data_IF_000198955682
#
_entry.id   IF_000198955682
#
_cell.length_a   1.000
_cell.length_b   1.000
_cell.length_c   1.000
_cell.angle_alpha   90.00
_cell.angle_beta   90.00
_cell.angle_gamma   90.00
#
_symmetry.space_group_name_H-M   'P 1'
#
loop_
_entity.id
_entity.type
_entity.pdbx_description
1 polymer ?
#
# COMPACT_ATOMS: atom_id res chain seq x y z
N UNK A 1 71.99 -64.59 59.40
CA UNK A 1 72.29 -63.51 60.54
C UNK A 1 71.85 -62.29 59.37
N UNK A 2 71.12 -61.21 59.88
CA UNK A 2 70.50 -60.59 59.61
C UNK A 2 70.51 -59.15 59.25
N UNK A 3 69.18 -59.03 58.44
CA UNK A 3 68.66 -57.11 58.47
C UNK A 3 69.35 -55.84 58.40
N UNK A 4 68.79 -55.37 57.46
CA UNK A 4 68.43 -53.96 57.80
C UNK A 4 67.46 -53.47 56.76
N UNK A 5 66.02 -53.64 57.25
CA UNK A 5 65.08 -52.45 56.14
C UNK A 5 64.80 -50.84 56.31
N UNK A 6 64.51 -50.54 55.72
CA UNK A 6 63.91 -49.02 55.88
C UNK A 6 63.02 -48.23 54.48
N UNK A 7 62.12 -48.34 55.08
CA UNK A 7 60.53 -47.83 54.64
C UNK A 7 60.86 -46.56 54.03
N UNK A 8 60.50 -46.18 52.38
CA UNK A 8 60.42 -45.11 51.73
C UNK A 8 59.29 -45.21 51.23
N UNK A 9 57.98 -44.14 51.70
CA UNK A 9 56.66 -44.13 50.85
C UNK A 9 56.19 -44.26 49.90
N UNK A 10 54.67 -44.75 49.85
CA UNK A 10 53.64 -44.83 48.71
C UNK A 10 53.58 -43.40 48.37
N UNK A 11 53.70 -43.26 47.08
CA UNK A 11 53.06 -42.12 46.43
C UNK A 11 52.03 -42.61 45.01
N UNK A 12 51.09 -42.61 45.64
CA UNK A 12 49.93 -43.10 44.66
C UNK A 12 49.37 -41.54 44.21
N UNK A 13 50.13 -42.28 42.33
CA UNK A 13 50.08 -40.91 41.68
C UNK A 13 47.89 -40.97 41.11
N UNK A 14 47.23 -39.84 42.04
CA UNK A 14 46.12 -38.97 41.43
C UNK A 14 46.08 -39.07 39.62
N UNK A 15 45.24 -39.26 39.60
CA UNK A 15 44.84 -39.31 38.08
C UNK A 15 43.91 -38.33 37.77
N UNK A 16 44.01 -37.00 36.79
CA UNK A 16 43.62 -35.86 36.57
C UNK A 16 41.69 -35.99 36.55
N UNK A 17 40.86 -35.44 36.90
CA UNK A 17 39.59 -34.99 36.48
C UNK A 17 39.49 -34.43 34.84
N UNK A 18 38.18 -35.62 34.42
CA UNK A 18 37.54 -35.29 33.14
C UNK A 18 36.88 -34.06 32.56
N UNK A 19 37.33 -33.55 32.19
CA UNK A 19 37.04 -31.83 31.52
C UNK A 19 35.88 -32.13 31.00
N UNK A 20 34.92 -31.27 31.87
CA UNK A 20 33.32 -31.21 31.94
C UNK A 20 33.17 -30.07 30.14
N UNK A 21 32.28 -31.03 29.38
CA UNK A 21 32.25 -30.20 28.16
C UNK A 21 31.29 -29.01 27.97
N UNK A 22 31.78 -28.22 27.15
CA UNK A 22 31.58 -26.37 27.09
C UNK A 22 29.84 -26.62 26.74
N UNK A 23 29.39 -25.85 27.57
CA UNK A 23 27.90 -25.46 27.79
C UNK A 23 27.49 -24.29 25.91
N UNK A 24 26.70 -24.98 25.84
CA UNK A 24 26.10 -24.30 24.34
C UNK A 24 25.28 -23.62 24.40
N UNK A 25 26.28 -22.38 23.72
CA UNK A 25 25.44 -21.08 23.97
C UNK A 25 24.36 -20.75 23.14
N UNK A 26 23.58 -20.43 24.01
CA UNK A 26 21.78 -19.81 23.21
C UNK A 26 21.91 -18.89 22.25
N UNK A 27 22.15 -18.60 21.19
CA UNK A 27 21.97 -17.17 20.59
C UNK A 27 20.83 -17.00 20.78
N UNK A 28 20.02 -16.10 21.66
CA UNK A 28 19.40 -15.22 21.72
C UNK A 28 18.99 -13.98 20.25
N UNK A 29 18.20 -14.60 19.63
CA UNK A 29 18.15 -14.07 18.11
C UNK A 29 16.48 -13.52 18.92
N UNK A 30 16.95 -12.36 19.80
CA UNK A 30 15.51 -11.92 19.77
C UNK A 30 15.47 -10.21 19.06
N UNK A 31 14.52 -10.03 17.90
CA UNK A 31 14.54 -9.31 17.00
C UNK A 31 14.85 -7.83 17.81
N UNK A 32 15.67 -6.77 16.64
CA UNK A 32 16.15 -5.63 17.80
C UNK A 32 14.94 -4.97 17.46
N UNK A 33 14.54 -3.96 18.40
CA UNK A 33 13.20 -3.07 18.62
C UNK A 33 13.57 -1.92 18.32
N UNK A 34 13.22 -1.67 17.07
CA UNK A 34 13.47 -0.45 16.22
C UNK A 34 12.04 0.58 16.63
N UNK A 35 12.88 1.66 17.65
CA UNK A 35 12.04 2.66 18.35
C UNK A 35 10.53 3.09 17.25
N UNK A 36 10.39 2.86 16.36
CA UNK A 36 9.11 3.42 15.24
C UNK A 36 8.82 2.19 15.11
N UNK A 37 8.48 1.13 15.08
CA UNK A 37 8.05 -0.13 14.77
C UNK A 37 6.42 -0.02 15.33
N UNK A 38 5.36 -0.20 14.63
CA UNK A 38 4.21 -0.16 14.63
C UNK A 38 3.74 -1.13 15.77
N UNK A 39 2.92 -1.27 16.51
CA UNK A 39 2.54 -2.32 17.40
C UNK A 39 1.82 -3.07 16.82
N UNK A 40 1.92 -4.45 17.28
CA UNK A 40 0.92 -5.52 16.18
C UNK A 40 -0.35 -5.90 16.44
N UNK A 41 -1.01 -4.79 17.31
CA UNK A 41 -2.06 -4.62 17.22
C UNK A 41 -2.52 -3.38 16.24
N UNK A 42 -1.74 -2.62 16.28
CA UNK A 42 -2.29 -1.55 14.99
C UNK A 42 -1.66 -2.60 13.77
N UNK A 43 -1.21 -3.04 13.45
CA UNK A 43 -0.60 -3.96 12.25
C UNK A 43 -2.06 -4.75 11.86
N UNK A 44 -2.41 -4.86 12.72
CA UNK A 44 -3.76 -5.64 12.13
C UNK A 44 -4.88 -5.23 12.13
N UNK A 45 -4.97 -4.06 12.50
CA UNK A 45 -6.13 -2.59 12.66
C UNK A 45 -6.04 -2.23 11.15
N UNK A 46 -4.76 -2.09 10.99
CA UNK A 46 -4.45 -1.70 9.55
C UNK A 46 -4.82 -2.60 8.55
N UNK A 47 -4.76 -3.76 8.53
CA UNK A 47 -4.61 -4.97 7.64
C UNK A 47 -6.33 -5.32 7.37
N UNK A 48 -6.81 -5.59 8.38
CA UNK A 48 -8.12 -5.88 8.34
C UNK A 48 -9.03 -3.91 7.74
N UNK A 49 -8.52 -3.13 7.82
CA UNK A 49 -9.26 -1.91 7.26
C UNK A 49 -8.86 -2.06 5.77
N UNK A 50 -7.32 -2.38 5.56
CA UNK A 50 -7.19 -2.63 4.02
C UNK A 50 -7.71 -3.40 3.33
N UNK A 51 -8.51 -4.74 3.71
CA UNK A 51 -9.25 -5.80 3.51
C UNK A 51 -10.15 -4.92 3.20
N UNK A 52 -10.77 -4.78 3.87
CA UNK A 52 -12.08 -4.10 3.70
C UNK A 52 -11.97 -3.01 2.55
N UNK A 53 -11.07 -2.74 1.80
CA UNK A 53 -11.09 -1.29 1.22
C UNK A 53 -11.00 -1.83 -0.58
N UNK A 54 -12.37 -1.59 -1.57
CA UNK A 54 -12.45 -2.49 -2.38
C UNK A 54 -11.25 -1.70 -3.05
N UNK A 55 -9.97 -2.16 -3.97
CA UNK A 55 -9.00 -1.40 -4.67
C UNK A 55 -9.77 -0.66 -6.03
N UNK A 56 -8.89 0.37 -6.23
CA UNK A 56 -9.17 1.18 -7.52
C UNK A 56 -9.90 0.35 -8.65
N UNK A 57 -11.06 0.78 -9.35
CA UNK A 57 -11.64 -0.35 -10.36
C UNK A 57 -10.58 -0.43 -11.82
N UNK A 58 -10.45 -1.65 -11.59
CA UNK A 58 -9.60 -2.19 -13.31
C UNK A 58 -9.22 -1.10 -14.07
N UNK A 59 -10.41 -0.31 -14.44
CA UNK A 59 -10.69 0.33 -15.47
C UNK A 59 -10.17 1.82 -15.10
N UNK A 60 -9.67 2.14 -13.93
CA UNK A 60 -9.33 3.25 -13.95
C UNK A 60 -7.51 2.65 -13.61
N UNK A 61 -7.20 1.63 -13.61
CA UNK A 61 -5.92 1.71 -13.55
C UNK A 61 -5.33 2.07 -14.78
N UNK A 62 -3.37 2.74 -14.54
CA UNK A 62 -3.00 3.59 -15.52
C UNK A 62 -2.60 2.49 -16.76
N UNK A 63 -2.47 1.44 -16.36
CA UNK A 63 -2.10 0.37 -17.46
C UNK A 63 -3.17 -0.05 -18.95
N UNK A 64 -4.72 0.09 -18.21
CA UNK A 64 -5.71 0.32 -20.01
C UNK A 64 -5.28 1.52 -20.56
N UNK A 65 -4.54 2.32 -19.71
CA UNK A 65 -4.61 4.06 -20.61
C UNK A 65 -5.76 4.84 -20.54
N UNK A 66 -5.23 6.16 -20.94
CA UNK A 66 -6.58 6.50 -21.01
C UNK A 66 -7.84 6.86 -22.43
N UNK A 67 -8.88 6.58 -22.23
CA UNK A 67 -9.43 6.21 -23.35
C UNK A 67 -10.63 7.52 -23.81
N UNK A 68 -10.88 7.62 -25.10
CA UNK A 68 -11.88 8.79 -25.14
C UNK A 68 -12.70 8.94 -24.44
N UNK A 69 -13.41 10.43 -23.86
CA UNK A 69 -14.63 10.49 -23.73
C UNK A 69 -15.80 10.94 -24.48
N UNK A 70 -17.03 10.11 -25.05
CA UNK A 70 -17.93 10.59 -26.03
C UNK A 70 -18.95 11.37 -25.10
N UNK A 71 -18.93 12.47 -25.28
CA UNK A 71 -20.47 13.76 -24.96
C UNK A 71 -20.98 14.06 -26.39
N UNK A 72 -22.22 14.27 -26.14
CA UNK A 72 -23.04 14.44 -27.71
C UNK A 72 -22.14 14.23 -29.34
N UNK A 73 -22.18 13.08 -29.17
CA UNK A 73 -21.64 12.11 -30.47
C UNK A 73 -19.63 12.96 -31.09
N UNK A 74 -19.76 14.00 -29.80
CA UNK A 74 -18.38 14.44 -30.05
C UNK A 74 -17.08 13.53 -29.29
N UNK A 75 -16.11 13.58 -29.82
CA UNK A 75 -14.92 12.57 -29.12
C UNK A 75 -14.28 13.86 -28.57
N UNK A 76 -13.58 13.40 -27.17
CA UNK A 76 -12.75 14.29 -26.29
C UNK A 76 -11.78 13.39 -25.71
N UNK A 77 -10.48 14.18 -26.05
CA UNK A 77 -8.80 13.15 -25.98
C UNK A 77 -8.59 13.86 -24.59
N UNK A 78 -8.13 12.50 -23.58
CA UNK A 78 -7.76 12.70 -22.83
C UNK A 78 -6.20 14.24 -22.91
N UNK A 79 -6.62 14.41 -21.33
CA UNK A 79 -5.20 15.75 -21.27
C UNK A 79 -6.40 16.95 -21.70
N UNK A 80 -7.31 17.32 -22.35
CA UNK A 80 -7.84 18.24 -23.27
C UNK A 80 -9.34 19.11 -22.59
N UNK A 81 -9.32 20.65 -22.44
CA UNK A 81 -10.46 20.71 -21.92
C UNK A 81 -11.39 21.28 -23.47
N UNK A 82 -12.45 21.30 -23.47
CA UNK A 82 -13.62 21.11 -24.51
C UNK A 82 -14.77 21.89 -24.20
N UNK A 83 -15.23 22.80 -24.56
CA UNK A 83 -16.56 23.59 -24.58
C UNK A 83 -17.62 23.06 -25.69
N UNK A 84 -18.61 22.47 -25.03
CA UNK A 84 -19.74 22.38 -26.38
C UNK A 84 -20.78 22.90 -25.97
N UNK A 85 -21.40 23.58 -26.84
CA UNK A 85 -22.32 24.11 -27.22
C UNK A 85 -24.01 22.76 -27.28
N UNK A 86 -24.77 22.99 -26.54
CA UNK A 86 -25.89 22.06 -26.54
C UNK A 86 -26.84 22.49 -26.81
N UNK A 87 -27.77 22.50 -28.23
CA UNK A 87 -28.71 23.18 -28.80
C UNK A 87 -29.74 22.54 -27.96
N UNK A 88 -30.51 23.71 -27.35
CA UNK A 88 -31.85 22.95 -27.18
C UNK A 88 -32.74 22.70 -28.32
N UNK A 89 -33.86 22.06 -28.44
CA UNK A 89 -34.58 21.45 -29.49
C UNK A 89 -34.30 22.69 -30.40
N UNK A 90 -34.74 21.76 -31.62
CA UNK A 90 -34.74 22.27 -33.02
C UNK A 90 -36.29 23.33 -32.95
N UNK A 91 -36.14 24.39 -32.76
CA UNK A 91 -37.30 26.04 -32.40
C UNK A 91 -37.26 26.08 -33.58
N UNK A 92 -38.42 25.94 -34.73
CA UNK A 92 -39.19 26.60 -35.48
C UNK A 92 -39.17 28.01 -35.51
N UNK A 93 -39.34 28.61 -34.15
CA UNK A 93 -39.78 30.00 -33.69
C UNK A 93 -38.59 30.72 -32.47
N UNK A 94 -37.93 31.30 -33.00
CA UNK A 94 -37.20 32.49 -32.18
C UNK A 94 -35.50 32.17 -32.34
N UNK A 95 -34.73 32.89 -31.47
CA UNK A 95 -32.88 32.66 -31.84
C UNK A 95 -32.81 31.16 -31.26
N UNK A 96 -31.94 30.38 -31.47
CA UNK A 96 -30.96 29.36 -31.10
C UNK A 96 -30.36 29.52 -29.47
N UNK A 97 -30.85 29.29 -28.40
CA UNK A 97 -29.74 29.55 -27.01
C UNK A 97 -29.17 28.25 -26.62
N UNK A 98 -27.67 27.76 -27.21
CA UNK A 98 -27.27 27.15 -26.23
C UNK A 98 -26.86 27.00 -25.21
N UNK A 99 -27.07 26.10 -24.85
CA UNK A 99 -26.59 26.05 -23.29
C UNK A 99 -25.20 25.40 -23.21
N UNK A 100 -24.05 26.01 -22.74
CA UNK A 100 -22.34 25.74 -22.72
C UNK A 100 -22.16 24.76 -21.57
N UNK A 101 -21.55 23.52 -22.70
CA UNK A 101 -21.03 22.54 -21.52
C UNK A 101 -19.55 22.54 -21.43
N UNK A 102 -18.96 22.64 -20.57
CA UNK A 102 -17.53 22.52 -20.56
C UNK A 102 -17.51 21.25 -20.03
N UNK A 103 -16.41 20.10 -21.13
CA UNK A 103 -15.71 18.80 -20.21
C UNK A 103 -14.61 18.76 -20.65
N UNK A 104 -13.99 18.33 -18.71
CA UNK A 104 -12.71 18.53 -18.36
C UNK A 104 -12.05 17.25 -18.60
N UNK A 105 -11.24 16.93 -19.67
CA UNK A 105 -10.59 15.45 -19.56
C UNK A 105 -9.49 15.17 -19.04
N UNK A 106 -8.86 14.70 -18.18
CA UNK A 106 -7.64 14.33 -17.48
C UNK A 106 -7.13 13.72 -18.07
N UNK A 107 -5.52 13.12 -18.65
CA UNK A 107 -5.07 12.68 -18.79
C UNK A 107 -4.42 11.12 -18.63
N UNK A 108 -5.32 10.83 -17.14
CA UNK A 108 -5.37 9.74 -16.37
C UNK A 108 -6.37 8.75 -16.60
N UNK A 109 -6.92 7.87 -16.93
CA UNK A 109 -8.08 7.20 -16.58
C UNK A 109 -8.59 7.27 -14.72
N UNK A 110 -10.02 7.54 -15.10
CA UNK A 110 -10.60 8.13 -13.67
C UNK A 110 -11.71 7.80 -13.66
N UNK A 111 -12.46 8.19 -12.48
CA UNK A 111 -14.19 8.61 -12.44
C UNK A 111 -14.90 9.99 -13.26
N UNK A 112 -15.78 9.71 -13.86
CA UNK A 112 -16.64 10.89 -14.65
C UNK A 112 -17.24 11.10 -13.47
N UNK A 113 -17.35 12.75 -13.54
CA UNK A 113 -18.47 13.54 -12.80
C UNK A 113 -18.84 14.12 -13.12
N UNK A 114 -19.91 14.47 -13.26
CA UNK A 114 -21.17 15.04 -14.02
C UNK A 114 -21.57 16.21 -12.84
N UNK A 115 -21.47 18.08 -13.05
CA UNK A 115 -21.85 18.78 -12.58
C UNK A 115 -22.32 19.62 -13.08
N UNK A 116 -24.01 19.31 -12.37
CA UNK A 116 -25.34 20.71 -12.68
C UNK A 116 -25.13 21.91 -12.00
N UNK A 117 -25.35 22.71 -12.34
CA UNK A 117 -25.82 23.91 -11.36
C UNK A 117 -26.52 24.77 -12.52
N UNK A 118 -27.22 25.89 -11.78
CA UNK A 118 -28.29 26.97 -12.08
C UNK A 118 -29.39 26.20 -12.83
N UNK A 119 -30.25 25.33 -11.99
CA UNK A 119 -31.14 24.63 -12.28
C UNK A 119 -32.62 25.45 -12.34
N UNK A 120 -32.50 26.28 -11.56
CA UNK A 120 -33.33 26.90 -11.19
C UNK A 120 -32.83 28.57 -11.60
N UNK A 121 -33.86 29.79 -11.94
CA UNK A 121 -33.24 31.10 -11.93
C UNK A 121 -32.80 31.69 -11.51
N UNK A 122 -33.04 31.60 -10.20
CA UNK A 122 -32.40 32.19 -9.07
C UNK A 122 -31.57 32.03 -7.89
N UNK A 123 -30.85 30.35 -8.32
CA UNK A 123 -29.76 30.04 -7.94
C UNK A 123 -28.47 30.45 -8.87
N UNK A 124 -27.24 30.93 -7.83
CA UNK A 124 -26.04 31.09 -8.43
C UNK A 124 -25.20 29.97 -7.30
#
# INVERSE_FOLDING_TARGET
MPAKRSDVDDKESAKPAEAAAPRAKRRRSQPLKVANQIPQSRRKEIEKALEDSSGTPKRWSRKDGPKYHRFLRKRINPGTVRQIEFDLLEVDIGESWPIPITVVHGARPGPVVTILGALHGNEL
#
